data_IF_031115051055
#
_entry.id   IF_031115051055
#
_cell.length_a   1.000
_cell.length_b   1.000
_cell.length_c   1.000
_cell.angle_alpha   90.00
_cell.angle_beta   90.00
_cell.angle_gamma   90.00
#
_symmetry.space_group_name_H-M   'P 1'
#
loop_
_entity.id
_entity.type
_entity.pdbx_description
1 polymer ?
#
# COMPACT_ATOMS: atom_id res chain seq x y z
N UNK A 1 5.80 0.65 6.81
CA UNK A 1 4.52 -0.41 5.85
C UNK A 1 5.13 -0.32 4.64
N UNK A 2 5.38 -1.31 3.82
CA UNK A 2 4.93 -0.79 2.38
C UNK A 2 4.37 -1.80 1.82
N UNK A 3 3.01 -1.02 1.40
CA UNK A 3 1.78 -1.59 1.02
C UNK A 3 1.02 -1.84 2.18
N UNK A 4 -0.51 -1.63 1.69
CA UNK A 4 -1.66 -1.75 2.74
C UNK A 4 -2.68 -2.47 2.06
N UNK A 5 -1.82 -3.81 1.73
CA UNK A 5 -3.48 -4.70 0.99
C UNK A 5 -3.78 -5.34 2.52
N UNK A 6 -4.43 -6.81 2.14
CA UNK A 6 -5.18 -7.00 3.75
C UNK A 6 -3.83 -7.46 4.68
N UNK A 7 -2.75 -8.29 4.33
CA UNK A 7 -1.43 -8.66 5.34
C UNK A 7 -1.35 -7.59 5.43
N UNK A 8 -0.49 -6.32 4.95
CA UNK A 8 0.06 -5.06 5.48
C UNK A 8 -0.77 -4.36 6.18
N UNK A 9 -1.71 -3.72 5.90
CA UNK A 9 -2.94 -3.11 6.87
C UNK A 9 -2.93 -4.16 8.41
N UNK A 10 -3.48 -5.29 8.08
CA UNK A 10 -3.74 -5.94 9.74
C UNK A 10 -2.30 -5.61 10.43
N UNK A 11 -0.78 -6.47 10.22
CA UNK A 11 -0.26 -6.20 10.40
C UNK A 11 0.70 -4.73 10.99
N UNK A 12 0.64 -3.86 10.19
CA UNK A 12 0.45 -2.81 10.78
C UNK A 12 -0.38 -1.67 11.71
N UNK A 13 -1.72 -2.24 11.53
CA UNK A 13 -2.60 -2.00 12.54
C UNK A 13 -2.59 -2.32 13.97
N UNK A 14 -1.65 -3.55 13.82
CA UNK A 14 -1.49 -4.23 14.93
C UNK A 14 -0.27 -3.47 16.02
N UNK A 15 0.48 -3.11 14.83
CA UNK A 15 1.96 -2.73 15.28
C UNK A 15 1.83 -1.20 15.84
N UNK A 16 0.46 -0.84 15.26
CA UNK A 16 0.38 0.70 15.28
C UNK A 16 -0.61 0.46 16.93
N UNK A 17 -1.11 -0.60 17.58
CA UNK A 17 -1.98 -0.48 18.50
C UNK A 17 -0.85 -0.79 19.45
N UNK A 18 -0.12 -1.47 19.52
CA UNK A 18 0.98 -1.80 20.10
C UNK A 18 2.07 -0.85 20.74
N UNK A 19 1.60 0.39 20.20
CA UNK A 19 2.31 1.71 20.05
C UNK A 19 3.37 2.07 19.33
N UNK A 20 3.58 1.00 18.68
CA UNK A 20 5.04 1.58 17.51
C UNK A 20 4.16 2.68 16.52
N UNK A 21 5.12 3.64 15.92
CA UNK A 21 4.96 4.61 15.21
C UNK A 21 5.30 3.98 14.20
N UNK A 22 4.06 3.95 13.01
CA UNK A 22 3.89 2.85 12.17
C UNK A 22 3.41 3.63 10.75
N UNK A 23 4.05 4.06 10.09
CA UNK A 23 4.18 4.58 8.42
C UNK A 23 3.90 3.62 7.33
N UNK A 24 2.80 4.18 6.55
CA UNK A 24 2.13 3.55 5.26
C UNK A 24 2.48 4.16 3.89
N UNK A 25 3.28 3.22 3.46
CA UNK A 25 3.88 3.46 1.94
C UNK A 25 3.25 3.20 1.32
N UNK A 26 2.13 4.13 0.11
CA UNK A 26 0.95 3.28 0.00
C UNK A 26 0.74 4.23 -1.49
N UNK A 27 -0.27 3.43 -2.61
CA UNK A 27 -0.35 4.59 -3.75
C UNK A 27 -1.84 5.55 -3.51
N UNK A 28 -1.59 6.34 -4.77
CA UNK A 28 -2.66 7.60 -4.40
C UNK A 28 -4.10 6.95 -3.72
N UNK A 29 -4.49 5.93 -4.38
CA UNK A 29 -6.06 5.52 -3.96
C UNK A 29 -6.10 4.96 -2.97
N UNK A 30 -5.46 4.46 -2.25
CA UNK A 30 -5.40 4.21 -0.73
C UNK A 30 -4.84 5.80 0.47
N UNK A 31 -4.15 6.03 -0.30
CA UNK A 31 -3.74 7.26 0.98
C UNK A 31 -4.43 8.52 1.24
N UNK A 32 -5.27 8.73 0.75
CA UNK A 32 -6.76 10.17 1.11
C UNK A 32 -7.41 8.83 2.28
N UNK A 33 -7.61 8.20 1.54
CA UNK A 33 -8.71 6.82 2.73
C UNK A 33 -8.09 6.49 3.87
N UNK A 34 -7.00 6.02 4.16
CA UNK A 34 -6.31 5.77 5.17
C UNK A 34 -5.69 7.31 5.97
N UNK A 35 -5.80 8.07 5.60
CA UNK A 35 -5.23 9.13 6.10
C UNK A 35 -6.11 10.04 7.08
N UNK A 36 -7.49 9.89 6.02
CA UNK A 36 -8.54 10.45 6.85
C UNK A 36 -9.46 9.57 7.46
N UNK A 37 -9.79 8.22 7.44
CA UNK A 37 -10.40 7.01 7.84
C UNK A 37 -9.45 6.07 8.75
N UNK A 38 -8.48 5.98 8.67
CA UNK A 38 -7.35 5.17 9.38
C UNK A 38 -7.69 4.06 8.79
N UNK A 39 -7.34 3.05 9.47
CA UNK A 39 -7.27 1.13 9.24
C UNK A 39 -8.14 0.86 10.44
N UNK A 40 -9.46 -0.11 9.61
CA UNK A 40 -10.21 -0.68 10.33
C UNK A 40 -10.25 -2.45 10.56
N UNK A 41 -10.01 -2.39 11.34
CA UNK A 41 -9.89 -3.96 11.18
C UNK A 41 -11.24 -5.04 11.80
N UNK A 42 -11.81 -5.89 11.26
CA UNK A 42 -12.60 -6.83 11.44
C UNK A 42 -12.27 -8.15 11.53
N UNK A 43 -12.97 -8.65 12.40
CA UNK A 43 -13.00 -10.54 12.71
C UNK A 43 -14.31 -10.98 13.15
N UNK A 44 -14.38 -12.05 12.57
CA UNK A 44 -16.12 -12.76 12.88
C UNK A 44 -15.95 -12.60 14.45
N UNK A 45 -14.83 -12.89 15.42
CA UNK A 45 -14.61 -13.47 16.72
C UNK A 45 -15.23 -12.17 17.52
N UNK A 46 -14.72 -11.02 17.43
CA UNK A 46 -14.52 -9.67 18.18
C UNK A 46 -14.94 -8.28 17.11
N UNK A 47 -15.46 -7.61 18.04
CA UNK A 47 -15.99 -6.15 17.58
C UNK A 47 -14.61 -5.41 16.82
N UNK A 48 -15.17 -4.71 15.87
CA UNK A 48 -14.67 -4.15 14.85
C UNK A 48 -13.68 -3.25 15.69
N UNK A 49 -12.35 -2.77 15.51
CA UNK A 49 -11.41 -1.68 15.68
C UNK A 49 -10.73 -0.98 14.80
N UNK A 50 -9.99 0.33 14.91
CA UNK A 50 -9.62 1.16 14.33
C UNK A 50 -8.00 1.69 14.55
N UNK A 51 -7.95 2.34 13.98
CA UNK A 51 -6.30 3.11 14.19
C UNK A 51 -5.60 3.68 13.24
N UNK A 52 -5.15 5.31 13.38
CA UNK A 52 -4.91 5.93 12.96
C UNK A 52 -3.35 5.96 12.77
N UNK A 53 -2.76 5.87 11.39
CA UNK A 53 -1.37 5.33 11.65
C UNK A 53 -0.74 6.93 11.71
N UNK A 54 0.40 6.70 11.92
CA UNK A 54 1.43 7.38 12.73
C UNK A 54 1.65 8.66 11.10
N UNK A 55 1.53 8.11 10.02
CA UNK A 55 1.86 8.56 8.81
C UNK A 55 1.10 7.87 7.42
N UNK A 56 1.13 8.92 6.55
CA UNK A 56 0.51 7.53 5.09
C UNK A 56 1.05 8.69 4.33
N UNK A 57 2.31 7.78 3.12
CA UNK A 57 2.90 8.81 2.02
C UNK A 57 2.58 7.75 0.67
N UNK A 58 2.70 8.54 -0.49
CA UNK A 58 2.75 7.60 -1.48
C UNK A 58 4.68 7.70 -2.02
N UNK A 59 5.42 8.69 -1.13
CA UNK A 59 7.16 8.65 -1.54
C UNK A 59 7.49 7.89 -0.27
N UNK A 60 8.51 7.27 -0.51
CA UNK A 60 9.18 6.86 0.62
C UNK A 60 10.56 8.05 1.45
N UNK A 61 10.94 9.36 0.79
CA UNK A 61 10.93 10.14 1.01
C UNK A 61 10.15 11.15 2.22
N UNK A 62 9.04 10.87 2.24
CA UNK A 62 8.47 11.67 3.00
C UNK A 62 8.52 10.79 4.15
N UNK A 63 8.63 9.93 4.79
CA UNK A 63 8.38 8.98 5.87
C UNK A 63 9.49 9.25 6.42
N UNK A 64 10.91 9.73 6.54
CA UNK A 64 12.08 9.66 6.64
C UNK A 64 12.60 8.68 7.24
N UNK A 65 13.46 7.96 7.63
CA UNK A 65 14.33 6.89 8.37
C UNK A 65 13.38 6.24 9.22
N UNK A 66 13.55 4.82 9.05
CA UNK A 66 12.51 3.92 10.12
C UNK A 66 13.75 2.75 10.67
N UNK A 67 12.99 2.09 12.04
CA UNK A 67 13.99 1.33 12.24
C UNK A 67 14.40 -0.46 11.76
N UNK A 68 12.93 -0.15 11.28
CA UNK A 68 12.37 -1.49 10.48
C UNK A 68 11.42 -1.20 9.15
N UNK A 69 11.62 -1.69 7.93
CA UNK A 69 10.79 -2.10 6.89
C UNK A 69 10.26 -2.96 6.59
N UNK A 70 8.59 -3.25 6.16
CA UNK A 70 8.17 -4.05 6.49
C UNK A 70 7.80 -4.41 5.01
N UNK A 71 8.21 -5.04 3.89
CA UNK A 71 7.70 -5.44 2.78
C UNK A 71 6.43 -6.01 2.83
N UNK A 72 4.85 -5.52 2.73
CA UNK A 72 3.92 -6.43 2.45
C UNK A 72 3.02 -6.42 1.04
N UNK A 73 3.58 -6.20 0.21
CA UNK A 73 3.48 -6.45 -1.73
C UNK A 73 3.61 -7.39 -1.93
N UNK A 74 2.68 -7.85 -3.13
CA UNK A 74 2.98 -9.33 -3.77
C UNK A 74 4.29 -9.44 -4.15
N UNK A 75 4.34 -10.65 -4.44
CA UNK A 75 5.74 -11.07 -4.09
C UNK A 75 6.45 -10.65 -5.84
N UNK A 76 6.11 -10.56 -6.61
CA UNK A 76 6.51 -10.39 -8.39
C UNK A 76 6.89 -9.18 -8.06
N UNK A 77 6.77 -7.79 -6.88
CA UNK A 77 7.51 -6.67 -6.98
C UNK A 77 8.31 -6.16 -6.24
N UNK A 78 9.08 -7.63 -5.37
CA UNK A 78 10.02 -7.49 -4.26
C UNK A 78 11.37 -7.13 -4.87
N UNK A 79 11.94 -7.86 -6.34
CA UNK A 79 12.57 -7.34 -6.83
C UNK A 79 13.02 -5.85 -7.34
N UNK A 80 11.87 -5.66 -8.14
CA UNK A 80 11.84 -3.91 -8.27
C UNK A 80 12.09 -3.11 -6.94
N UNK A 81 11.49 -3.68 -6.06
CA UNK A 81 11.58 -2.69 -4.43
C UNK A 81 13.27 -2.79 -4.18
N UNK A 82 13.75 -4.17 -4.33
CA UNK A 82 15.57 -4.14 -3.74
C UNK A 82 16.27 -3.76 -4.48
N UNK A 83 15.73 -3.22 -5.93
CA UNK A 83 16.69 -2.81 -6.90
C UNK A 83 16.39 -0.76 -6.89
N UNK A 84 16.11 -0.54 -5.29
CA UNK A 84 15.46 0.83 -5.60
C UNK A 84 14.42 1.38 -6.54
N UNK A 85 14.06 0.93 -7.15
CA UNK A 85 13.17 0.83 -9.09
C UNK A 85 11.31 1.30 -8.07
N UNK A 86 11.09 2.00 -7.66
CA UNK A 86 9.92 2.59 -7.64
C UNK A 86 9.14 2.12 -8.69
N UNK A 87 8.98 1.01 -9.18
CA UNK A 87 8.61 1.06 -10.71
C UNK A 87 7.29 2.13 -11.23
N UNK A 88 6.98 2.41 -11.68
CA UNK A 88 6.25 2.98 -12.52
C UNK A 88 4.85 2.31 -12.34
N UNK A 89 4.37 0.78 -12.21
CA UNK A 89 3.79 -0.07 -11.57
C UNK A 89 2.90 0.01 -10.09
N UNK A 90 4.08 1.18 -9.33
CA UNK A 90 3.46 1.49 -8.10
C UNK A 90 2.99 3.05 -8.02
N UNK A 91 3.03 3.33 -9.30
CA UNK A 91 2.58 5.06 -9.85
C UNK A 91 1.50 4.85 -10.33
N UNK A 92 1.38 3.70 -11.39
CA UNK A 92 0.08 3.65 -12.32
C UNK A 92 -0.41 2.22 -12.24
N UNK A 93 -2.11 2.62 -11.66
CA UNK A 93 -2.90 0.98 -12.41
C UNK A 93 -3.91 2.27 -13.67
N UNK A 94 -3.71 1.50 -14.34
CA UNK A 94 -5.00 1.76 -15.03
C UNK A 94 -6.39 2.02 -14.69
N UNK A 95 -7.15 2.91 -15.12
CA UNK A 95 -8.67 2.63 -13.93
C UNK A 95 -8.96 1.01 -14.98
N UNK A 96 -10.45 0.50 -13.60
CA UNK A 96 -10.96 -0.67 -13.98
C UNK A 96 -12.09 -0.55 -14.58
N UNK A 97 -11.75 -0.77 -16.26
CA UNK A 97 -13.12 -0.24 -17.33
C UNK A 97 -11.76 -0.68 -19.11
N UNK A 98 -11.02 -1.10 -18.92
CA UNK A 98 -10.84 -1.22 -20.19
C UNK A 98 -10.63 -2.66 -20.57
N UNK A 99 -11.72 -3.05 -21.05
CA UNK A 99 -12.55 -4.32 -21.84
C UNK A 99 -11.22 -4.41 -23.32
N UNK A 100 -11.44 -5.69 -23.48
CA UNK A 100 -11.18 -5.88 -24.94
C UNK A 100 -11.34 -5.12 -26.07
N UNK A 101 -10.47 -4.58 -27.15
CA UNK A 101 -10.27 -4.31 -28.23
C UNK A 101 -9.54 -5.17 -29.08
N UNK A 102 -9.89 -6.25 -30.31
CA UNK A 102 -8.52 -6.52 -30.72
C UNK A 102 -8.91 -6.13 -32.32
N UNK A 103 -7.17 -5.78 -32.25
CA UNK A 103 -7.12 -5.78 -33.90
C UNK A 103 -7.02 -3.75 -34.26
N UNK A 104 -5.59 -3.74 -34.47
CA UNK A 104 -5.67 -2.75 -35.72
C UNK A 104 -3.63 -2.71 -35.93
N UNK A 105 -2.99 -3.57 -35.94
CA UNK A 105 -1.71 -3.26 -36.60
C UNK A 105 -2.24 -2.39 -38.03
N UNK A 106 -1.09 -0.71 -37.92
CA UNK A 106 -1.08 -0.13 -39.08
C UNK A 106 -0.17 -0.79 -39.88
N UNK A 107 0.12 -1.23 -41.19
CA UNK A 107 1.29 -1.29 -41.69
C UNK A 107 2.77 -2.07 -41.65
N UNK A 108 3.33 -2.82 -41.91
CA UNK A 108 4.35 -3.47 -42.08
C UNK A 108 5.01 -4.59 -40.77
#
# INVERSE_FOLDING_TARGET
>A
MVGAGGVGAYFGAVLQRAGHSVHFLVRERHAEVIQTKGIQVSSGDAPPWQIMPAGVSTLASDIGESDAVILATKAFQVSDMAAGRQNPQFSANPPAGAGCDAGSQSAC
#
